data_IF_181427982033
#
_entry.id   IF_181427982033
#
_cell.length_a   1.000
_cell.length_b   1.000
_cell.length_c   1.000
_cell.angle_alpha   90.00
_cell.angle_beta   90.00
_cell.angle_gamma   90.00
#
_symmetry.space_group_name_H-M   'P 1'
#
loop_
_entity.id
_entity.type
_entity.pdbx_description
1 polymer ?
#
# COMPACT_ATOMS: atom_id res chain seq x y z
N UNK A 1 -48.44 -0.12 -31.67
CA UNK A 1 -48.91 0.21 -29.93
C UNK A 1 -48.39 -0.71 -29.25
N UNK A 2 -47.47 0.11 -27.61
CA UNK A 2 -46.79 -0.14 -26.85
C UNK A 2 -47.34 -1.64 -26.54
N UNK A 3 -46.73 -2.85 -26.28
CA UNK A 3 -47.60 -3.85 -25.87
C UNK A 3 -47.55 -4.04 -24.21
N UNK A 4 -48.56 -3.68 -23.11
CA UNK A 4 -48.67 -3.09 -22.34
C UNK A 4 -47.92 -4.67 -21.97
N UNK A 5 -46.37 -4.51 -20.65
CA UNK A 5 -46.18 -5.62 -20.27
C UNK A 5 -46.62 -6.23 -19.03
N UNK A 6 -46.70 -7.14 -18.74
CA UNK A 6 -47.99 -7.72 -17.45
C UNK A 6 -47.04 -7.58 -16.41
N UNK A 7 -47.54 -6.61 -14.93
CA UNK A 7 -46.70 -6.32 -13.93
C UNK A 7 -45.62 -7.76 -13.49
N UNK A 8 -46.07 -9.08 -13.40
CA UNK A 8 -45.00 -9.65 -12.77
C UNK A 8 -43.67 -9.31 -14.08
N UNK A 9 -43.84 -9.29 -15.19
CA UNK A 9 -41.98 -8.91 -15.76
C UNK A 9 -41.70 -7.46 -15.66
N UNK A 10 -42.15 -6.74 -15.62
CA UNK A 10 -42.05 -5.21 -14.86
C UNK A 10 -41.25 -5.21 -13.35
N UNK A 11 -42.03 -5.70 -12.65
CA UNK A 11 -40.97 -6.04 -11.33
C UNK A 11 -40.08 -6.78 -11.45
N UNK A 12 -40.11 -7.77 -12.19
CA UNK A 12 -38.29 -8.96 -12.51
C UNK A 12 -37.64 -7.86 -13.40
N UNK A 13 -37.59 -7.04 -14.16
CA UNK A 13 -36.66 -6.10 -14.64
C UNK A 13 -36.10 -5.15 -13.85
N UNK A 14 -36.68 -4.80 -12.94
CA UNK A 14 -36.81 -3.71 -11.83
C UNK A 14 -35.44 -4.00 -10.84
N UNK A 15 -36.05 -5.81 -10.61
CA UNK A 15 -35.39 -6.41 -9.62
C UNK A 15 -34.01 -6.69 -10.29
N UNK A 16 -34.11 -6.90 -11.32
CA UNK A 16 -32.99 -7.32 -12.19
C UNK A 16 -32.20 -6.07 -12.35
N UNK A 17 -32.89 -4.81 -12.97
CA UNK A 17 -31.63 -3.72 -12.40
C UNK A 17 -31.31 -3.25 -11.55
N UNK A 18 -31.83 -3.37 -9.98
CA UNK A 18 -30.92 -2.87 -8.84
C UNK A 18 -29.97 -4.48 -8.60
N UNK A 19 -30.25 -5.21 -8.85
CA UNK A 19 -28.66 -6.30 -8.37
C UNK A 19 -27.87 -5.67 -9.70
N UNK A 20 -28.05 -5.53 -10.88
CA UNK A 20 -26.96 -5.30 -11.68
C UNK A 20 -26.43 -3.77 -10.85
N UNK A 21 -26.82 -2.91 -10.50
CA UNK A 21 -26.30 -1.27 -10.48
C UNK A 21 -25.57 -1.81 -8.64
N UNK A 22 -26.21 -3.12 -7.98
CA UNK A 22 -25.35 -3.71 -6.53
C UNK A 22 -23.77 -4.24 -7.05
N UNK A 23 -23.69 -5.17 -7.84
CA UNK A 23 -23.02 -5.76 -8.63
C UNK A 23 -21.79 -5.07 -8.85
N UNK A 24 -22.32 -3.70 -9.59
CA UNK A 24 -21.11 -2.45 -10.12
C UNK A 24 -20.38 -1.83 -9.24
N UNK A 25 -21.36 -1.09 -8.35
CA UNK A 25 -20.98 -0.81 -7.31
C UNK A 25 -19.27 -1.05 -6.48
N UNK A 26 -20.34 -2.59 -6.00
CA UNK A 26 -19.14 -3.58 -5.91
C UNK A 26 -17.84 -4.09 -6.03
N UNK A 27 -17.82 -4.12 -7.33
CA UNK A 27 -16.79 -4.48 -8.27
C UNK A 27 -16.15 -3.93 -8.57
N UNK A 28 -16.84 -2.18 -8.72
CA UNK A 28 -15.63 -0.82 -8.70
C UNK A 28 -14.99 -0.48 -7.42
N UNK A 29 -15.75 -1.41 -6.27
CA UNK A 29 -15.46 -0.53 -5.22
C UNK A 29 -14.29 -1.70 -4.82
N UNK A 30 -13.89 -2.64 -5.29
CA UNK A 30 -13.17 -4.22 -5.23
C UNK A 30 -11.75 -3.60 -5.53
N UNK A 31 -12.28 -3.45 -7.19
CA UNK A 31 -11.22 -2.57 -8.10
C UNK A 31 -10.39 -1.79 -7.54
N UNK A 32 -10.93 -0.96 -7.25
CA UNK A 32 -10.76 0.66 -6.24
C UNK A 32 -9.33 0.10 -5.03
N UNK A 33 -9.77 -0.55 -4.12
CA UNK A 33 -9.25 -1.09 -3.24
C UNK A 33 -8.05 -2.27 -3.43
N UNK A 34 -7.64 -3.22 -4.34
CA UNK A 34 -7.47 -3.29 -5.22
C UNK A 34 -6.37 -2.91 -6.05
N UNK A 35 -6.47 -2.00 -6.48
CA UNK A 35 -5.31 -0.48 -6.56
C UNK A 35 -4.64 0.50 -5.59
N UNK A 36 -5.05 0.47 -4.43
CA UNK A 36 -4.61 0.85 -3.04
C UNK A 36 -4.02 0.03 -2.95
N UNK A 37 -3.64 -1.35 -2.67
CA UNK A 37 -2.55 -2.49 -2.33
C UNK A 37 -1.31 -2.55 -3.32
N UNK A 38 -1.75 -2.00 -4.85
CA UNK A 38 -0.89 -2.15 -5.79
C UNK A 38 0.24 -0.80 -5.80
N UNK A 39 -0.55 0.05 -4.85
CA UNK A 39 -0.52 1.70 -4.78
C UNK A 39 0.45 1.66 -3.34
N UNK A 40 0.28 0.90 -2.66
CA UNK A 40 0.95 1.23 -1.42
C UNK A 40 2.61 0.18 -1.46
N UNK A 41 2.74 -0.54 -2.22
CA UNK A 41 3.67 -1.72 -2.57
C UNK A 41 4.87 -0.46 -3.21
N UNK A 42 4.30 0.31 -4.24
CA UNK A 42 4.81 1.29 -4.93
C UNK A 42 5.52 2.33 -3.94
N UNK A 43 4.86 2.51 -3.19
CA UNK A 43 4.91 4.02 -2.93
C UNK A 43 6.03 3.31 -1.72
N UNK A 44 5.85 2.38 -0.82
CA UNK A 44 7.08 1.73 0.34
C UNK A 44 8.17 1.54 -0.93
N UNK A 45 7.87 0.55 -2.34
CA UNK A 45 9.19 0.59 -2.82
C UNK A 45 10.29 1.98 -3.18
N UNK A 46 10.00 3.01 -3.62
CA UNK A 46 10.15 4.17 -3.43
C UNK A 46 10.80 4.92 -2.62
N UNK A 47 10.24 4.50 -1.23
CA UNK A 47 11.00 4.83 -0.40
C UNK A 47 11.70 4.05 0.43
N UNK A 48 12.06 2.82 0.40
CA UNK A 48 13.24 2.00 0.41
C UNK A 48 13.93 2.31 -0.68
N UNK A 49 13.95 2.45 -1.79
CA UNK A 49 14.86 2.79 -2.67
C UNK A 49 15.80 4.15 -2.58
N UNK A 50 15.13 5.46 -2.13
CA UNK A 50 15.55 6.58 -1.31
C UNK A 50 16.56 6.24 -0.26
N UNK A 51 16.08 5.25 0.68
CA UNK A 51 16.77 4.68 1.94
C UNK A 51 18.34 4.21 1.63
N UNK A 52 18.11 3.34 0.34
CA UNK A 52 19.71 2.46 -0.27
C UNK A 52 20.24 3.96 -0.73
N UNK A 53 19.89 5.01 -1.83
CA UNK A 53 20.82 5.66 -1.49
C UNK A 53 21.12 6.50 -1.06
N UNK A 54 20.75 6.77 0.09
CA UNK A 54 21.17 7.60 1.60
C UNK A 54 22.28 6.66 1.99
N UNK A 55 22.08 5.46 2.20
CA UNK A 55 23.44 4.16 3.01
C UNK A 55 24.51 4.45 1.76
N UNK A 56 23.89 4.51 0.45
CA UNK A 56 25.26 4.09 -0.16
C UNK A 56 26.17 5.67 -0.13
N UNK A 57 25.73 6.64 0.54
CA UNK A 57 26.32 8.02 1.06
C UNK A 57 26.84 7.90 2.18
N UNK A 58 26.38 7.26 3.21
CA UNK A 58 26.50 7.38 4.64
C UNK A 58 26.69 6.85 5.44
N UNK A 59 26.55 5.18 4.76
CA UNK A 59 27.31 3.84 5.27
C UNK A 59 26.16 3.54 6.32
N UNK A 60 25.05 4.05 6.33
CA UNK A 60 24.24 3.88 7.57
C UNK A 60 22.95 4.32 6.98
N UNK A 61 21.75 3.98 8.09
CA UNK A 61 20.21 4.27 7.70
C UNK A 61 20.13 5.30 8.55
N UNK A 62 19.07 6.41 8.82
CA UNK A 62 18.27 7.40 9.23
C UNK A 62 18.18 6.92 10.73
N UNK A 63 18.66 6.94 12.33
CA UNK A 63 17.79 6.58 12.91
C UNK A 63 16.28 7.16 13.04
N UNK A 64 15.57 6.07 13.34
CA UNK A 64 14.21 6.63 13.83
C UNK A 64 13.56 5.17 14.28
N UNK A 65 13.02 5.70 15.65
CA UNK A 65 11.77 5.05 16.46
C UNK A 65 10.70 4.58 15.34
N UNK A 66 10.04 3.49 15.65
CA UNK A 66 8.89 3.44 15.17
C UNK A 66 7.89 4.74 14.57
N UNK A 67 7.69 5.57 13.52
CA UNK A 67 7.01 6.13 13.01
C UNK A 67 6.08 5.71 12.36
N UNK A 68 4.51 6.41 12.21
CA UNK A 68 3.95 6.63 10.88
C UNK A 68 4.54 6.83 9.36
N UNK A 69 3.95 6.15 8.22
CA UNK A 69 4.30 6.74 7.12
C UNK A 69 3.56 7.92 6.90
N UNK A 70 2.68 8.70 7.56
CA UNK A 70 1.87 9.49 7.25
C UNK A 70 2.59 10.50 8.03
N UNK A 71 3.89 10.60 8.82
CA UNK A 71 4.29 11.34 9.61
C UNK A 71 5.94 11.78 9.23
N UNK A 72 6.08 10.41 7.90
CA UNK A 72 7.33 10.63 7.37
C UNK A 72 6.95 11.01 5.68
N UNK A 73 7.63 12.76 6.17
CA UNK A 73 7.38 13.85 4.93
C UNK A 73 8.69 13.73 4.36
N UNK A 74 9.69 13.80 4.58
CA UNK A 74 11.09 14.50 4.22
C UNK A 74 12.23 13.09 4.71
N UNK A 75 13.24 12.59 3.47
CA UNK A 75 14.43 12.17 4.21
C UNK A 75 15.09 12.99 3.49
N UNK A 76 16.53 13.61 3.88
CA UNK A 76 17.66 14.49 3.92
C UNK A 76 18.91 13.96 3.96
N UNK A 77 19.91 14.48 3.95
CA UNK A 77 20.96 14.09 4.39
C UNK A 77 21.24 14.41 6.39
N UNK A 78 20.75 14.87 6.87
CA UNK A 78 20.64 14.97 7.91
C UNK A 78 19.54 14.03 8.95
N UNK A 79 18.72 13.39 7.75
CA UNK A 79 18.01 12.20 8.37
C UNK A 79 15.95 12.32 7.85
N UNK A 80 15.74 11.31 8.89
CA UNK A 80 14.13 11.89 8.54
C UNK A 80 13.31 12.98 8.94
N UNK A 81 12.63 13.83 8.18
CA UNK A 81 11.84 14.77 8.74
C UNK A 81 13.17 16.02 9.74
N UNK A 82 14.02 16.06 8.81
CA UNK A 82 15.09 17.27 8.94
C UNK A 82 15.33 17.99 8.26
N UNK A 83 15.13 19.14 8.11
CA UNK A 83 15.63 20.34 6.75
C UNK A 83 16.63 19.85 6.87
N UNK A 84 17.67 19.93 5.31
CA UNK A 84 18.52 19.74 4.55
C UNK A 84 18.71 20.31 3.24
N UNK A 85 19.89 20.31 2.39
CA UNK A 85 20.29 20.58 1.21
C UNK A 85 19.67 19.84 0.10
N UNK A 86 20.33 18.48 0.71
CA UNK A 86 20.04 17.30 -0.89
C UNK A 86 18.67 16.85 0.28
N UNK A 87 17.73 16.32 -0.47
CA UNK A 87 16.65 15.57 -0.46
C UNK A 87 16.70 14.36 -0.92
N UNK A 88 16.44 12.91 -0.54
CA UNK A 88 16.64 11.84 -0.94
C UNK A 88 15.29 11.40 -1.36
N UNK A 89 14.39 12.03 -0.41
CA UNK A 89 12.50 11.22 -0.62
C UNK A 89 11.80 12.81 -0.22
N UNK A 90 11.21 13.23 -0.74
CA UNK A 90 9.78 13.96 -0.69
C UNK A 90 8.55 13.47 -0.86
N UNK A 91 7.46 12.90 0.38
CA UNK A 91 6.08 12.67 0.07
C UNK A 91 5.42 13.58 -0.54
N UNK A 92 5.00 13.97 -1.87
CA UNK A 92 4.18 13.93 -2.87
C UNK A 92 2.85 13.86 -2.87
N UNK A 93 3.11 12.47 -2.42
CA UNK A 93 1.37 11.86 -1.98
C UNK A 93 1.20 11.77 -0.30
N UNK A 94 -0.48 11.18 -0.13
CA UNK A 94 -0.73 10.19 0.44
C UNK A 94 -0.69 8.70 0.12
N UNK A 95 -0.40 7.91 1.17
CA UNK A 95 -0.06 7.06 1.85
C UNK A 95 -1.38 6.65 1.29
N UNK A 96 -0.91 5.15 0.42
CA UNK A 96 -2.41 3.96 0.15
C UNK A 96 -3.12 3.42 1.09
N UNK A 97 -2.30 3.65 2.07
CA UNK A 97 -2.51 2.85 3.35
C UNK A 97 -1.77 2.91 4.46
N UNK A 98 -2.17 2.64 5.74
CA UNK A 98 -1.26 2.98 6.85
C UNK A 98 -0.16 2.04 6.77
N UNK A 99 0.79 2.84 7.36
CA UNK A 99 2.31 1.91 7.48
C UNK A 99 2.96 2.48 8.53
N UNK A 100 4.13 1.56 9.03
CA UNK A 100 5.07 2.42 10.00
C UNK A 100 6.42 2.21 9.52
N UNK A 101 7.44 3.18 9.35
CA UNK A 101 8.44 3.24 9.70
C UNK A 101 9.53 3.09 10.58
N UNK A 102 10.63 1.91 10.69
CA UNK A 102 11.42 2.17 11.84
C UNK A 102 13.27 1.99 11.63
N UNK A 103 13.75 2.55 12.63
CA UNK A 103 15.43 2.22 12.09
C UNK A 103 16.37 2.12 12.84
N UNK A 104 16.97 1.21 12.91
CA UNK A 104 18.20 1.22 14.09
C UNK A 104 19.48 1.74 13.83
N UNK A 105 19.98 2.49 12.46
CA UNK A 105 20.63 2.95 11.68
C UNK A 105 21.54 1.79 10.87
N UNK A 106 21.52 0.46 11.37
CA UNK A 106 22.45 -0.52 10.42
C UNK A 106 21.17 -1.36 9.46
N UNK A 107 19.80 -1.37 9.96
CA UNK A 107 18.58 -1.76 9.52
C UNK A 107 17.17 -0.81 9.37
N UNK A 108 16.32 -1.41 8.27
CA UNK A 108 15.13 -0.61 8.70
C UNK A 108 14.26 -1.08 8.07
N UNK A 109 12.75 -1.04 8.59
CA UNK A 109 11.81 -2.22 8.21
C UNK A 109 10.43 -0.90 8.13
N UNK A 110 9.34 -1.45 6.84
CA UNK A 110 8.51 -0.35 6.38
C UNK A 110 7.60 -1.48 6.76
N UNK A 111 6.62 -1.64 7.43
CA UNK A 111 5.50 -2.30 7.47
C UNK A 111 3.88 -1.75 7.21
N UNK A 112 3.43 -2.34 6.61
CA UNK A 112 1.93 -2.19 6.17
C UNK A 112 1.01 -3.32 5.68
N UNK A 113 -0.42 -2.79 5.62
CA UNK A 113 -1.01 -4.15 5.76
C UNK A 113 -1.87 -3.51 4.03
N UNK A 114 -2.19 -5.00 3.16
CA UNK A 114 -2.89 -5.52 2.62
C UNK A 114 -4.07 -5.57 2.87
N UNK A 115 -5.26 -5.16 1.92
CA UNK A 115 -6.77 -6.09 2.07
C UNK A 115 -6.65 -7.16 1.34
N UNK A 116 -6.33 -7.55 0.35
CA UNK A 116 -6.31 -8.12 -0.84
C UNK A 116 -5.53 -9.11 -0.83
N UNK A 117 -6.03 -10.92 -1.30
CA UNK A 117 -5.17 -11.91 -1.70
C UNK A 117 -4.10 -11.10 -3.06
N UNK A 118 -2.76 -11.60 -2.73
CA UNK A 118 -1.44 -11.70 -3.94
C UNK A 118 -0.80 -12.37 -3.53
N UNK A 119 -0.92 -13.77 -5.02
CA UNK A 119 -0.27 -15.25 -4.86
C UNK A 119 1.16 -14.44 -4.75
N UNK A 120 1.67 -13.48 -6.11
CA UNK A 120 2.77 -12.86 -6.09
C UNK A 120 3.46 -12.59 -4.75
N UNK A 121 3.08 -12.39 -3.95
CA UNK A 121 3.63 -12.04 -1.93
C UNK A 121 3.50 -13.21 -1.62
N UNK A 122 2.87 -14.41 -1.96
CA UNK A 122 2.57 -15.44 -0.93
C UNK A 122 1.41 -15.29 -0.04
N UNK A 123 0.62 -14.38 -0.55
CA UNK A 123 -0.96 -14.22 0.12
C UNK A 123 -1.91 -14.60 -0.72
N UNK A 124 -2.18 -16.04 -0.19
CA UNK A 124 -2.89 -16.90 -1.32
C UNK A 124 -4.42 -17.26 -1.00
N UNK A 125 -4.92 -16.77 0.54
CA UNK A 125 -5.86 -16.46 1.36
C UNK A 125 -7.07 -16.01 1.12
N UNK A 126 -8.56 -15.83 1.75
CA UNK A 126 -9.59 -14.89 1.01
C UNK A 126 -9.38 -13.68 1.62
N UNK A 127 -8.13 -13.30 2.07
CA UNK A 127 -7.98 -11.88 3.04
C UNK A 127 -6.78 -11.28 2.42
N UNK A 128 -6.08 -10.46 3.15
CA UNK A 128 -5.25 -9.63 2.76
C UNK A 128 -4.21 -10.43 4.14
N UNK A 129 -2.86 -9.46 4.16
CA UNK A 129 -1.71 -9.48 4.63
C UNK A 129 -0.88 -8.28 5.47
N UNK A 130 0.04 -8.83 6.24
CA UNK A 130 0.54 -8.06 6.91
C UNK A 130 1.68 -7.91 6.42
N UNK A 131 2.35 -7.02 5.29
CA UNK A 131 3.63 -6.79 4.80
C UNK A 131 4.55 -6.20 5.48
N UNK A 132 5.68 -6.67 5.28
CA UNK A 132 7.12 -5.80 5.91
C UNK A 132 8.07 -5.76 4.66
N UNK A 133 8.90 -4.44 3.96
CA UNK A 133 9.70 -4.41 3.30
C UNK A 133 10.83 -3.74 4.48
N UNK A 134 11.66 -4.82 4.24
CA UNK A 134 13.03 -4.51 5.26
C UNK A 134 14.34 -4.63 4.20
N UNK A 135 15.63 -3.90 4.59
CA UNK A 135 16.77 -4.21 4.12
C UNK A 135 17.26 -4.62 5.57
N UNK A 136 18.43 -5.36 5.35
CA UNK A 136 19.63 -5.86 6.37
C UNK A 136 20.88 -6.09 5.80
N UNK A 137 21.90 -5.43 6.46
CA UNK A 137 22.79 -5.22 6.29
C UNK A 137 24.03 -6.29 5.54
N UNK A 138 23.33 -7.32 6.26
CA UNK A 138 23.59 -8.58 5.61
C UNK A 138 22.68 -9.57 3.85
N UNK A 139 21.56 -8.76 4.16
CA UNK A 139 20.47 -9.21 2.49
C UNK A 139 20.05 -7.79 2.27
N UNK A 140 19.79 -8.12 0.52
CA UNK A 140 19.22 -6.91 -0.23
C UNK A 140 17.72 -7.20 0.69
N UNK A 141 17.16 -5.83 -0.03
CA UNK A 141 16.22 -5.15 0.18
C UNK A 141 14.87 -6.27 -0.32
N UNK A 142 14.55 -6.49 0.85
CA UNK A 142 13.36 -7.66 0.37
C UNK A 142 11.82 -7.50 1.26
N UNK A 143 10.73 -7.84 0.25
CA UNK A 143 9.65 -7.70 0.79
C UNK A 143 9.14 -8.98 1.24
N UNK A 144 8.79 -9.39 2.51
CA UNK A 144 7.89 -10.87 2.87
C UNK A 144 6.34 -10.16 3.44
N UNK A 145 5.60 -10.88 3.24
CA UNK A 145 4.18 -10.46 3.75
C UNK A 145 3.66 -12.18 4.38
N UNK A 146 2.95 -11.86 5.21
CA UNK A 146 2.13 -13.14 5.80
C UNK A 146 0.91 -12.74 6.26
N UNK A 147 0.03 -13.36 5.76
CA UNK A 147 -1.17 -13.68 5.65
C UNK A 147 -1.97 -13.37 7.39
N UNK A 148 -2.81 -12.59 7.12
CA UNK A 148 -3.65 -12.54 8.77
C UNK A 148 -4.53 -13.30 8.66
N UNK A 149 -4.75 -14.11 9.79
CA UNK A 149 -5.55 -15.33 10.14
C UNK A 149 -7.52 -14.36 10.38
#
# INVERSE_FOLDING_TARGET
MFKEYSLPVKVGFITAIVIAIIAIVWASNYNKSKAQDIKMVIQTKSLATSLERYYDKFNSYPKSSAINLNQFLILTEKGVNQEGDTVYFRRDFEWARTGKYSSDGNNYAIDFDLEHSWPIWGLEGFGGGKCRVACRVTTNVSIACIETD
#
